data_IF_823301179302
#
_entry.id   IF_823301179302
#
_cell.length_a   1.000
_cell.length_b   1.000
_cell.length_c   1.000
_cell.angle_alpha   90.00
_cell.angle_beta   90.00
_cell.angle_gamma   90.00
#
_symmetry.space_group_name_H-M   'P 1'
#
loop_
_entity.id
_entity.type
_entity.pdbx_description
1 polymer ?
#
# COMPACT_ATOMS: atom_id res chain seq x y z
N UNK A 1 -18.73 6.93 8.09
CA UNK A 1 -17.22 7.80 8.93
C UNK A 1 -16.34 7.91 7.94
N UNK A 2 -16.39 9.19 7.95
CA UNK A 2 -15.94 9.45 6.21
C UNK A 2 -14.29 10.08 6.97
N UNK A 3 -13.26 8.77 6.35
CA UNK A 3 -11.42 8.87 6.80
C UNK A 3 -11.29 10.07 5.47
N UNK A 4 -10.84 10.91 6.10
CA UNK A 4 -10.58 12.08 5.25
C UNK A 4 -9.07 11.67 4.26
N UNK A 5 -9.18 11.98 3.13
CA UNK A 5 -7.90 11.62 2.61
C UNK A 5 -7.21 13.38 2.74
N UNK A 6 -6.33 12.95 2.86
CA UNK A 6 -5.65 14.08 3.51
C UNK A 6 -4.71 15.10 2.01
N UNK A 7 -5.05 16.31 2.49
CA UNK A 7 -4.67 17.13 0.93
C UNK A 7 -3.78 18.96 1.76
N UNK A 8 -2.71 18.67 1.19
CA UNK A 8 -1.52 19.69 1.46
C UNK A 8 -1.68 20.69 0.19
N UNK A 9 -1.83 21.96 0.72
CA UNK A 9 -1.59 23.10 -0.49
C UNK A 9 -0.13 23.75 -0.21
N UNK A 10 0.30 24.03 -1.71
CA UNK A 10 1.58 25.25 -1.61
C UNK A 10 1.80 25.56 -2.58
N UNK A 11 1.95 26.71 -2.36
CA UNK A 11 2.65 27.92 -4.25
C UNK A 11 3.87 27.89 -4.36
N UNK A 12 3.71 27.31 -5.60
CA UNK A 12 5.36 27.00 -6.58
C UNK A 12 5.19 28.13 -7.86
N UNK A 13 6.20 28.74 -7.77
CA UNK A 13 6.18 29.89 -8.85
C UNK A 13 4.76 30.40 -9.44
N UNK A 14 4.43 30.96 -8.35
CA UNK A 14 3.15 31.87 -8.74
C UNK A 14 1.82 30.57 -8.46
N UNK A 15 1.40 29.43 -8.39
CA UNK A 15 0.65 28.71 -8.91
C UNK A 15 0.63 28.07 -7.78
N UNK A 16 -0.91 27.64 -7.01
CA UNK A 16 -1.39 27.38 -5.83
C UNK A 16 -1.35 26.01 -6.52
N UNK A 17 -1.32 24.93 -5.35
CA UNK A 17 -0.50 23.78 -6.40
C UNK A 17 -1.40 22.57 -4.73
N UNK A 18 -2.59 21.88 -4.92
CA UNK A 18 -3.01 20.88 -4.12
C UNK A 18 -2.88 19.32 -4.41
N UNK A 19 -1.93 18.57 -3.54
CA UNK A 19 -1.79 17.18 -3.15
C UNK A 19 -2.23 16.31 -2.72
N UNK A 20 -3.44 15.67 -2.88
CA UNK A 20 -3.90 14.85 -1.97
C UNK A 20 -3.41 13.21 -2.12
N UNK A 21 -3.68 12.45 -1.08
CA UNK A 21 -3.29 11.21 -0.80
C UNK A 21 -4.20 10.23 -2.06
N UNK A 22 -3.82 9.46 -2.63
CA UNK A 22 -4.49 8.60 -3.53
C UNK A 22 -4.82 7.32 -2.78
N UNK A 23 -6.30 6.38 -3.05
CA UNK A 23 -6.42 5.55 -2.64
C UNK A 23 -5.45 4.25 -3.49
N UNK A 24 -5.33 3.15 -3.21
CA UNK A 24 -5.22 2.04 -3.40
C UNK A 24 -5.60 1.44 -5.13
N UNK A 25 -6.91 1.66 -5.37
CA UNK A 25 -7.70 1.47 -6.64
C UNK A 25 -7.24 2.97 -7.51
N UNK A 26 -7.15 4.01 -7.27
CA UNK A 26 -6.54 5.23 -8.13
C UNK A 26 -5.34 4.86 -8.81
N UNK A 27 -4.48 4.59 -7.51
CA UNK A 27 -2.71 3.70 -8.01
C UNK A 27 -3.04 2.92 -8.81
N UNK A 28 -4.31 1.98 -8.84
CA UNK A 28 -3.57 0.56 -9.40
C UNK A 28 -4.06 1.20 -11.06
N UNK A 29 -5.12 2.10 -11.07
CA UNK A 29 -5.61 2.74 -12.95
C UNK A 29 -4.23 3.24 -13.26
N UNK A 30 -3.32 4.14 -12.62
CA UNK A 30 -1.89 4.75 -13.02
C UNK A 30 -1.18 3.44 -13.49
N UNK A 31 -1.08 2.05 -12.95
CA UNK A 31 -0.23 0.90 -13.63
C UNK A 31 -0.70 0.35 -13.84
N UNK A 32 -2.44 0.23 -14.65
CA UNK A 32 -2.85 -0.87 -15.13
C UNK A 32 -2.35 -1.44 -16.53
N UNK A 33 -1.92 -0.37 -17.24
CA UNK A 33 -0.78 -0.93 -18.79
C UNK A 33 0.50 -1.70 -18.62
N UNK A 34 0.40 -1.95 -17.67
CA UNK A 34 2.13 -2.58 -17.11
C UNK A 34 2.20 -3.79 -16.60
N UNK A 35 0.58 -4.84 -16.70
CA UNK A 35 0.30 -6.00 -16.75
C UNK A 35 0.66 -6.39 -15.30
N UNK A 36 -0.36 -7.58 -15.40
CA UNK A 36 -0.46 -7.75 -13.68
C UNK A 36 -0.72 -6.84 -12.51
N UNK A 37 -1.04 -7.40 -11.07
CA UNK A 37 -0.89 -6.16 -9.96
C UNK A 37 0.46 -5.88 -9.51
N UNK A 38 1.11 -4.98 -10.03
CA UNK A 38 2.40 -4.14 -10.24
C UNK A 38 2.18 -3.62 -8.63
N UNK A 39 1.06 -3.18 -8.87
CA UNK A 39 0.91 -1.85 -7.78
C UNK A 39 1.07 -2.69 -6.24
N UNK A 40 0.12 -3.91 -6.67
CA UNK A 40 -0.53 -4.47 -5.17
C UNK A 40 0.48 -5.59 -4.70
N UNK A 41 1.61 -5.80 -5.79
CA UNK A 41 2.81 -6.81 -5.43
C UNK A 41 4.03 -5.53 -4.79
N UNK A 42 4.20 -4.24 -4.97
CA UNK A 42 5.46 -3.65 -4.95
C UNK A 42 4.83 -2.40 -4.34
N UNK A 43 3.84 -1.93 -3.77
CA UNK A 43 3.51 -0.75 -3.14
C UNK A 43 4.21 -0.42 -1.81
N UNK A 44 4.13 -1.86 -0.87
CA UNK A 44 4.86 -1.75 0.20
C UNK A 44 5.84 -3.06 -0.01
N UNK A 45 7.13 -2.85 0.91
CA UNK A 45 8.57 -3.69 0.90
C UNK A 45 7.92 -4.90 1.66
N UNK A 46 7.08 -4.63 2.77
CA UNK A 46 7.25 -5.86 3.81
C UNK A 46 5.76 -6.75 3.26
N UNK A 47 5.10 -6.68 2.32
CA UNK A 47 4.55 -7.43 2.20
C UNK A 47 3.48 -7.05 0.96
N UNK A 48 2.63 -8.37 0.07
CA UNK A 48 1.72 -7.72 -0.79
C UNK A 48 0.81 -7.27 0.11
N UNK A 49 -0.59 -6.57 -0.75
CA UNK A 49 -2.17 -6.17 -0.72
C UNK A 49 -2.61 -7.13 -0.64
N UNK A 50 -2.44 -8.72 -1.61
CA UNK A 50 -2.79 -9.86 -1.20
C UNK A 50 -2.53 -10.60 -0.03
N UNK A 51 -1.38 -10.51 0.52
CA UNK A 51 -1.20 -11.47 2.17
C UNK A 51 -1.88 -10.35 2.99
N UNK A 52 -1.70 -9.53 3.34
CA UNK A 52 -3.14 -8.71 4.31
C UNK A 52 -4.60 -9.60 4.03
N UNK A 53 -4.49 -9.80 2.87
CA UNK A 53 -6.05 -10.15 2.96
C UNK A 53 -6.53 -11.72 3.51
N UNK A 54 -4.86 -12.37 3.79
CA UNK A 54 -4.98 -13.48 4.74
C UNK A 54 -5.29 -13.29 6.14
N UNK A 55 -4.41 -12.41 6.76
CA UNK A 55 -4.30 -12.03 7.77
C UNK A 55 -5.61 -10.88 8.70
N UNK A 56 -6.13 -10.19 7.65
CA UNK A 56 -7.41 -9.19 8.05
C UNK A 56 -8.81 -9.41 7.24
N UNK A 57 -10.08 -9.39 7.69
CA UNK A 57 -11.62 -9.42 7.32
C UNK A 57 -11.65 -8.34 6.53
N UNK A 58 -10.48 -7.74 5.62
CA UNK A 58 -10.62 -6.66 4.63
C UNK A 58 -10.80 -7.05 3.58
N UNK A 59 -12.04 -6.84 2.67
CA UNK A 59 -12.17 -7.10 1.33
C UNK A 59 -11.57 -6.97 0.22
N UNK A 60 -11.28 -6.74 -0.91
CA UNK A 60 -10.88 -6.27 -1.88
C UNK A 60 -11.32 -4.63 -1.98
N UNK A 61 -12.78 -4.45 -2.33
CA UNK A 61 -12.99 -3.29 -2.15
C UNK A 61 -12.85 -2.37 -1.44
N UNK A 62 -12.68 -3.15 0.43
CA UNK A 62 -12.20 -2.20 1.41
C UNK A 62 -10.69 -1.69 1.43
N UNK A 63 -9.95 -2.41 0.90
CA UNK A 63 -8.43 -2.37 0.69
C UNK A 63 -7.80 -1.28 -0.86
N UNK A 64 -8.92 -1.18 -1.61
CA UNK A 64 -9.01 -0.12 -3.21
C UNK A 64 -9.61 1.37 -2.47
N UNK A 65 -10.80 1.16 -1.65
CA UNK A 65 -11.18 2.04 -0.66
C UNK A 65 -9.83 2.96 -0.18
N UNK A 66 -9.00 2.26 0.82
CA UNK A 66 -7.76 2.37 1.86
C UNK A 66 -6.68 3.66 0.90
N UNK A 67 -5.86 4.59 1.78
CA UNK A 67 -5.29 4.67 0.87
C UNK A 67 -4.07 4.21 1.49
N UNK A 68 -2.75 4.31 0.92
CA UNK A 68 -1.20 3.55 0.94
C UNK A 68 -1.31 4.17 2.73
N UNK A 69 -1.31 5.49 3.36
CA UNK A 69 -1.35 5.48 5.09
C UNK A 69 -1.74 4.73 6.00
N UNK A 70 -3.26 4.48 5.04
CA UNK A 70 -3.75 3.85 6.30
C UNK A 70 -3.79 2.04 6.04
N UNK A 71 -3.17 1.65 5.18
CA UNK A 71 -3.06 -0.14 4.77
C UNK A 71 -1.68 0.16 5.36
N UNK A 72 -0.47 1.54 5.49
CA UNK A 72 0.52 1.13 6.55
C UNK A 72 0.16 0.86 7.42
N UNK A 73 -0.80 1.33 8.35
CA UNK A 73 -1.58 1.53 9.54
C UNK A 73 -1.85 0.20 9.94
N UNK A 74 -2.24 -0.84 8.99
CA UNK A 74 -3.14 -2.12 9.08
C UNK A 74 -1.60 -3.22 8.61
N UNK A 75 -0.66 -2.34 8.36
CA UNK A 75 0.58 -3.15 8.00
C UNK A 75 1.31 -3.62 9.43
N UNK A 76 1.08 -2.51 10.38
CA UNK A 76 2.05 -2.46 11.65
C UNK A 76 1.14 -3.42 12.32
N UNK A 77 -0.13 -3.60 12.43
CA UNK A 77 -0.98 -4.17 13.05
C UNK A 77 -0.61 -5.61 12.67
N UNK A 78 -0.72 -6.30 11.44
CA UNK A 78 -0.01 -7.58 10.84
C UNK A 78 1.19 -8.08 11.47
N UNK A 79 2.03 -6.97 11.14
CA UNK A 79 3.43 -7.47 11.88
C UNK A 79 3.24 -7.13 13.43
N UNK A 80 2.71 -6.76 13.97
CA UNK A 80 2.61 -7.44 15.84
C UNK A 80 1.92 -8.38 15.83
N UNK A 81 0.90 -9.17 15.03
CA UNK A 81 0.27 -10.15 15.61
C UNK A 81 0.74 -11.34 14.79
N UNK A 82 1.56 -11.04 13.30
CA UNK A 82 2.30 -12.26 12.64
C UNK A 82 3.86 -11.94 12.55
N UNK A 83 4.85 -11.86 13.64
CA UNK A 83 6.01 -11.26 13.28
C UNK A 83 7.20 -12.81 12.76
N UNK A 84 6.80 -13.57 13.23
CA UNK A 84 7.44 -14.74 11.95
C UNK A 84 7.27 -14.93 10.50
N UNK A 85 6.03 -13.98 10.21
CA UNK A 85 5.70 -14.13 8.81
C UNK A 85 6.80 -12.70 8.41
N UNK A 86 6.66 -12.10 8.78
CA UNK A 86 7.32 -10.81 8.47
C UNK A 86 8.96 -10.95 8.32
N UNK A 87 9.49 -11.55 9.40
CA UNK A 87 10.42 -12.03 9.30
C UNK A 87 11.07 -13.19 8.50
N UNK A 88 9.95 -13.90 7.27
CA UNK A 88 10.36 -14.71 6.46
C UNK A 88 10.34 -13.84 5.53
N UNK A 89 9.50 -12.96 5.56
CA UNK A 89 9.50 -12.51 4.36
C UNK A 89 10.79 -11.35 4.11
N UNK A 90 11.26 -10.58 4.93
CA UNK A 90 12.63 -9.70 5.03
C UNK A 90 13.87 -10.63 4.57
N UNK A 91 13.60 -12.30 5.36
CA UNK A 91 14.37 -12.87 5.18
C UNK A 91 14.70 -13.18 3.18
N UNK A 92 13.33 -13.63 3.07
CA UNK A 92 13.09 -13.43 1.27
C UNK A 92 13.36 -12.75 0.27
N UNK A 93 13.19 -11.05 1.17
CA UNK A 93 13.68 -10.15 0.49
C UNK A 93 15.07 -9.74 0.15
N UNK A 94 16.00 -10.37 0.98
CA UNK A 94 17.28 -10.13 1.41
C UNK A 94 18.10 -11.60 1.09
N UNK A 95 17.73 -12.53 0.24
CA UNK A 95 17.96 -13.22 -0.49
C UNK A 95 18.64 -13.37 -1.37
N UNK A 96 19.55 -13.47 -2.20
CA UNK A 96 20.27 -13.03 -3.45
C UNK A 96 19.16 -13.88 -4.05
N UNK A 97 18.94 -13.45 -5.62
CA UNK A 97 18.23 -14.23 -6.15
C UNK A 97 18.93 -15.45 -7.01
N UNK A 98 18.65 -16.64 -6.74
CA UNK A 98 18.90 -17.63 -7.07
C UNK A 98 19.65 -17.65 -8.38
N UNK A 99 20.87 -17.79 -8.66
CA UNK A 99 21.62 -17.67 -9.72
C UNK A 99 20.86 -19.29 -10.84
#
# INVERSE_FOLDING_TARGET
MSDAITIKSKTIAGREVQVREITVAEARVIFADRGGDIFGDLLFKECRLSDLRVMTNLSEDALDAMTPSQVAEVIKLAKEQNPHFFELLDRLSKAPAAA
#
